data_IF_138816667695
#
_entry.id   IF_138816667695
#
_cell.length_a   1.000
_cell.length_b   1.000
_cell.length_c   1.000
_cell.angle_alpha   90.00
_cell.angle_beta   90.00
_cell.angle_gamma   90.00
#
_symmetry.space_group_name_H-M   'P 1'
#
loop_
_entity.id
_entity.type
_entity.pdbx_description
1 polymer ?
#
# COMPACT_ATOMS: atom_id res chain seq x y z
N UNK A 1 10.56 -17.98 0.57
CA UNK A 1 8.79 -17.85 0.06
C UNK A 1 8.54 -16.00 -0.36
N UNK A 2 8.24 -15.95 -0.94
CA UNK A 2 8.11 -14.64 -1.31
C UNK A 2 6.69 -14.12 -0.64
N UNK A 3 6.80 -12.87 -0.53
CA UNK A 3 5.84 -12.16 0.34
C UNK A 3 4.79 -11.51 -0.94
N UNK A 4 3.68 -11.31 -0.67
CA UNK A 4 2.58 -10.76 -1.35
C UNK A 4 1.81 -9.46 -0.68
N UNK A 5 2.10 -8.78 -1.86
CA UNK A 5 1.97 -7.12 -1.58
C UNK A 5 0.81 -6.59 -2.49
N UNK A 6 -0.02 -5.89 -2.03
CA UNK A 6 -1.46 -5.67 -2.76
C UNK A 6 -0.95 -3.99 -2.94
N UNK A 7 -0.86 -3.56 -4.91
CA UNK A 7 -0.52 -2.46 -4.95
C UNK A 7 -2.03 -1.69 -5.67
N UNK A 8 -2.59 -0.37 -4.81
CA UNK A 8 -3.76 0.06 -4.58
C UNK A 8 -3.71 1.19 -5.65
N UNK A 9 -4.30 1.65 -6.34
CA UNK A 9 -3.70 3.03 -7.33
C UNK A 9 -4.48 2.65 -8.70
N UNK A 10 -5.56 3.66 -8.73
CA UNK A 10 -6.11 4.01 -9.98
C UNK A 10 -5.37 4.71 -11.28
N UNK A 11 -3.72 4.89 -11.38
CA UNK A 11 -3.31 4.86 -12.54
C UNK A 11 -2.77 3.70 -12.56
N UNK A 12 -2.85 3.13 -13.98
CA UNK A 12 -2.66 2.30 -14.38
C UNK A 12 -1.28 2.39 -14.49
N UNK A 13 -0.13 3.04 -15.05
CA UNK A 13 1.16 3.72 -15.36
C UNK A 13 1.54 3.16 -13.62
N UNK A 14 1.24 3.69 -12.88
CA UNK A 14 1.80 4.01 -11.64
C UNK A 14 1.67 2.57 -10.51
N UNK A 15 0.62 1.93 -11.22
CA UNK A 15 0.63 0.54 -10.92
C UNK A 15 1.43 -0.50 -11.37
N UNK A 16 1.88 -0.23 -12.56
CA UNK A 16 2.64 -0.68 -13.60
C UNK A 16 4.33 -1.00 -12.98
N UNK A 17 4.51 0.10 -12.66
CA UNK A 17 5.58 0.55 -12.26
C UNK A 17 6.33 0.27 -10.57
N UNK A 18 4.87 0.38 -10.00
CA UNK A 18 5.65 -0.32 -8.58
C UNK A 18 5.40 -1.79 -8.57
N UNK A 19 4.20 -2.53 -10.16
CA UNK A 19 4.53 -3.42 -9.42
C UNK A 19 5.85 -4.58 -9.93
N UNK A 20 6.10 -3.73 -11.01
CA UNK A 20 7.36 -3.86 -11.70
C UNK A 20 8.41 -3.81 -10.86
N UNK A 21 8.47 -2.82 -9.79
CA UNK A 21 10.16 -2.47 -9.23
C UNK A 21 9.88 -3.79 -8.05
N UNK A 22 8.77 -3.84 -7.46
CA UNK A 22 8.35 -4.91 -6.05
C UNK A 22 8.90 -6.27 -6.99
N UNK A 23 8.45 -6.95 -8.31
CA UNK A 23 8.64 -7.91 -8.26
C UNK A 23 10.01 -8.67 -8.93
N UNK A 24 10.86 -7.10 -9.53
CA UNK A 24 12.47 -6.85 -9.55
C UNK A 24 12.90 -7.41 -7.92
N UNK A 25 12.65 -6.61 -6.87
CA UNK A 25 13.18 -6.80 -5.81
C UNK A 25 12.47 -8.20 -4.66
N UNK A 26 11.67 -9.00 -5.70
CA UNK A 26 11.41 -10.36 -5.23
C UNK A 26 10.38 -10.58 -4.29
N UNK A 27 9.23 -9.87 -4.36
CA UNK A 27 7.87 -10.19 -3.94
C UNK A 27 6.89 -10.29 -5.03
N UNK A 28 5.67 -10.98 -4.34
CA UNK A 28 4.49 -11.03 -5.52
C UNK A 28 4.07 -10.10 -5.34
N UNK A 29 2.81 -9.54 -6.75
CA UNK A 29 2.34 -8.43 -6.63
C UNK A 29 0.84 -8.70 -7.10
N UNK A 30 -0.04 -8.30 -6.36
CA UNK A 30 -1.07 -7.86 -6.57
C UNK A 30 -1.81 -6.66 -6.65
N UNK A 31 -2.56 -6.00 -7.98
CA UNK A 31 -2.68 -4.63 -8.35
C UNK A 31 -4.71 -4.44 -8.29
N UNK A 32 -4.87 -3.41 -7.40
CA UNK A 32 -6.60 -3.22 -7.06
C UNK A 32 -6.39 -1.08 -8.29
N UNK A 33 -7.54 -1.56 -8.27
CA UNK A 33 -8.21 -0.23 -9.40
C UNK A 33 -8.28 0.77 -8.09
N UNK A 34 -9.16 0.66 -6.99
CA UNK A 34 -9.52 2.01 -6.27
C UNK A 34 -9.74 0.88 -4.78
N UNK A 35 -10.32 1.60 -3.93
CA UNK A 35 -10.49 0.41 -2.67
C UNK A 35 -11.65 -0.54 -2.82
N UNK A 36 -12.69 0.07 -3.09
CA UNK A 36 -13.63 -1.46 -3.13
C UNK A 36 -12.78 -2.50 -3.96
N UNK A 37 -12.51 -2.85 -5.07
CA UNK A 37 -11.33 -3.58 -5.25
C UNK A 37 -10.32 -4.08 -4.84
N UNK A 38 -9.77 -2.87 -4.21
CA UNK A 38 -8.53 -3.63 -3.03
C UNK A 38 -9.56 -4.70 -1.69
N UNK A 39 -10.54 -4.24 -1.55
CA UNK A 39 -11.22 -5.09 -0.13
C UNK A 39 -11.88 -6.32 -0.64
N UNK A 40 -12.09 -6.64 -1.82
CA UNK A 40 -12.56 -7.41 -2.66
C UNK A 40 -11.11 -8.69 -2.59
N UNK A 41 -10.37 -8.19 -3.06
CA UNK A 41 -8.92 -8.69 -3.45
C UNK A 41 -8.50 -9.27 -1.84
N UNK A 42 -8.91 -8.92 -1.07
CA UNK A 42 -8.32 -8.67 0.52
C UNK A 42 -8.89 -9.73 0.72
N UNK A 43 -10.36 -9.82 0.87
CA UNK A 43 -11.19 -11.09 1.39
C UNK A 43 -11.09 -12.33 0.84
N UNK A 44 -10.13 -12.54 -0.60
CA UNK A 44 -10.12 -13.55 -1.28
C UNK A 44 -8.63 -13.87 -1.52
N UNK A 45 -7.45 -13.35 -0.44
CA UNK A 45 -6.31 -14.28 -0.46
C UNK A 45 -5.76 -13.21 0.44
N UNK A 46 -4.58 -13.92 0.89
CA UNK A 46 -3.81 -13.39 1.95
C UNK A 46 -2.93 -12.60 1.89
N UNK A 47 -2.13 -11.35 2.01
CA UNK A 47 -1.44 -10.53 2.28
C UNK A 47 -0.24 -10.24 2.78
N UNK A 48 0.79 -9.81 2.66
CA UNK A 48 2.01 -9.59 3.63
C UNK A 48 1.99 -8.06 4.13
N UNK A 49 1.48 -7.33 3.18
CA UNK A 49 1.77 -5.78 3.01
C UNK A 49 0.86 -5.09 2.12
N UNK A 50 -0.27 -3.64 2.04
CA UNK A 50 -0.64 -3.46 0.74
C UNK A 50 0.21 -1.37 1.06
N UNK A 51 0.07 -1.68 0.02
CA UNK A 51 0.84 -0.17 -0.94
C UNK A 51 -0.22 0.18 -1.49
N UNK A 52 -0.64 1.60 -0.72
CA UNK A 52 -1.85 2.23 -1.45
C UNK A 52 -2.01 3.73 -1.84
N UNK A 53 -2.73 4.16 -2.71
CA UNK A 53 -2.52 6.08 -3.03
C UNK A 53 -3.90 6.53 -1.98
N UNK A 54 -4.02 7.24 -2.32
CA UNK A 54 -4.87 8.36 -1.24
C UNK A 54 -6.00 8.46 -1.98
N UNK A 55 -5.61 9.56 -3.57
CA UNK A 55 -6.61 9.67 -4.44
C UNK A 55 -6.70 8.87 -5.24
N UNK A 56 -8.46 8.51 -4.97
CA UNK A 56 -8.87 7.12 -6.01
C UNK A 56 -10.47 7.31 -6.39
N UNK A 57 -10.77 7.23 -7.36
CA UNK A 57 -12.25 7.23 -7.64
C UNK A 57 -13.26 5.88 -6.58
N UNK A 58 -14.46 6.50 -6.27
CA UNK A 58 -15.25 5.41 -5.63
C UNK A 58 -14.91 5.10 -4.15
N UNK A 59 -13.53 5.09 -3.53
CA UNK A 59 -13.30 5.02 -2.39
C UNK A 59 -12.14 4.98 -2.28
N UNK A 60 -11.43 6.20 -1.64
CA UNK A 60 -10.19 7.03 -1.38
C UNK A 60 -9.87 5.66 -0.63
N UNK A 61 -7.81 6.35 -0.61
CA UNK A 61 -7.35 5.62 0.25
C UNK A 61 -7.52 5.19 1.60
N UNK A 62 -8.13 6.54 2.38
CA UNK A 62 -8.23 6.90 3.92
C UNK A 62 -9.76 6.13 4.02
N UNK A 63 -10.46 6.04 3.53
CA UNK A 63 -11.76 5.21 3.19
C UNK A 63 -11.28 3.79 3.69
N UNK A 64 -10.97 3.11 2.55
CA UNK A 64 -10.50 1.97 2.25
C UNK A 64 -9.43 1.53 3.39
N UNK A 65 -8.41 2.35 4.19
CA UNK A 65 -7.89 1.66 5.12
C UNK A 65 -8.71 1.65 6.74
N UNK A 66 -9.36 2.78 6.85
CA UNK A 66 -10.57 2.53 7.72
C UNK A 66 -11.35 1.44 7.98
N UNK A 67 -11.93 1.12 6.60
CA UNK A 67 -12.61 -0.28 6.32
C UNK A 67 -11.74 -0.89 7.06
N UNK A 68 -10.75 -1.69 6.31
CA UNK A 68 -9.82 -2.67 6.65
C UNK A 68 -9.59 -3.14 8.05
N UNK A 69 -9.13 -1.92 8.61
CA UNK A 69 -8.76 -1.85 10.43
C UNK A 69 -10.18 -1.95 11.25
N UNK A 70 -11.51 -1.57 10.65
CA UNK A 70 -12.67 -1.49 11.57
C UNK A 70 -13.47 -3.08 11.67
N UNK A 71 -12.69 -3.72 10.41
CA UNK A 71 -13.07 -4.94 10.07
C UNK A 71 -12.55 -6.33 11.68
N UNK A 72 -11.40 -5.94 12.09
CA UNK A 72 -10.74 -6.03 13.42
C UNK A 72 -9.38 -7.54 12.83
N UNK A 73 -10.27 -7.85 11.32
CA UNK A 73 -9.16 -9.32 10.63
C UNK A 73 -7.69 -8.62 10.31
N UNK A 74 -7.93 -7.80 10.41
CA UNK A 74 -6.35 -7.17 9.75
C UNK A 74 -5.63 -5.85 10.64
N UNK A 75 -6.08 -6.32 11.95
CA UNK A 75 -4.73 -5.09 12.64
C UNK A 75 -3.43 -5.13 12.74
N UNK A 76 -2.64 -6.46 12.20
CA UNK A 76 -1.33 -6.82 11.91
C UNK A 76 -0.94 -6.57 10.35
N UNK A 77 -1.62 -6.61 9.21
CA UNK A 77 -1.63 -6.20 8.10
C UNK A 77 -0.89 -4.64 8.01
N UNK A 78 0.37 -4.58 8.06
CA UNK A 78 1.15 -3.67 7.48
C UNK A 78 0.02 -2.49 6.06
N UNK A 79 0.10 -1.64 6.41
CA UNK A 79 -0.57 -0.64 5.25
C UNK A 79 0.41 0.73 5.04
N UNK A 80 1.18 0.61 4.05
CA UNK A 80 1.81 1.99 3.32
C UNK A 80 1.26 2.90 2.59
N UNK A 81 0.83 4.33 2.67
CA UNK A 81 0.35 4.95 2.05
C UNK A 81 1.81 5.80 1.32
N UNK A 82 1.58 5.43 0.22
CA UNK A 82 2.05 5.92 -1.19
C UNK A 82 1.53 6.87 -1.89
N UNK A 83 1.73 8.53 -1.71
CA UNK A 83 0.98 9.22 -2.68
C UNK A 83 1.76 10.52 -3.12
N UNK A 84 1.43 12.00 -4.01
CA UNK A 84 1.91 13.03 -4.11
C UNK A 84 1.43 14.27 -2.91
N UNK A 85 0.15 13.56 -2.21
CA UNK A 85 -0.07 14.86 -1.09
C UNK A 85 1.11 14.67 -0.03
N UNK A 86 2.32 15.56 0.35
CA UNK A 86 2.83 15.68 0.84
C UNK A 86 2.72 16.86 2.15
N UNK A 87 1.73 17.35 2.51
CA UNK A 87 1.27 18.18 3.66
C UNK A 87 1.12 17.04 5.52
N UNK A 88 1.80 17.58 6.29
CA UNK A 88 1.74 16.80 7.42
C UNK A 88 0.07 16.66 7.63
N UNK A 89 -0.85 17.22 7.30
CA UNK A 89 -1.99 17.00 7.62
C UNK A 89 -2.72 15.68 6.87
N UNK A 90 -2.13 15.84 5.89
CA UNK A 90 -1.99 14.77 4.96
C UNK A 90 -1.84 13.51 5.68
N UNK A 91 -0.70 13.25 6.24
CA UNK A 91 0.35 12.21 6.79
C UNK A 91 -0.88 12.00 8.36
N UNK A 92 -1.00 12.21 8.86
CA UNK A 92 -1.42 12.99 10.30
C UNK A 92 -2.49 12.09 9.55
N UNK A 93 -3.73 12.21 8.79
CA UNK A 93 -4.89 11.66 8.17
C UNK A 93 -4.70 9.90 8.06
N UNK A 94 -3.34 10.37 7.48
CA UNK A 94 -3.44 8.41 7.25
C UNK A 94 -3.56 7.65 8.44
N UNK A 95 -2.16 8.38 9.10
CA UNK A 95 -2.16 7.70 10.31
C UNK A 95 -2.70 7.40 11.42
N UNK A 96 -3.96 8.49 11.38
CA UNK A 96 -5.50 8.26 11.91
C UNK A 96 -6.40 7.21 11.29
N UNK A 97 -6.06 6.89 9.91
CA UNK A 97 -6.90 6.13 9.46
C UNK A 97 -6.26 4.41 9.76
N UNK A 98 -5.08 4.16 9.99
CA UNK A 98 -4.50 3.08 10.54
C UNK A 98 -2.99 2.81 9.43
N UNK A 99 -2.59 3.61 8.75
CA UNK A 99 -1.47 3.17 7.86
C UNK A 99 -0.23 3.50 9.53
N UNK A 100 0.81 2.44 8.92
CA UNK A 100 1.56 2.12 9.05
C UNK A 100 2.83 2.84 9.21
N UNK A 101 2.82 3.10 7.34
CA UNK A 101 3.91 4.44 6.94
C UNK A 101 3.62 5.34 6.01
N UNK A 102 4.25 6.30 5.72
CA UNK A 102 3.82 7.08 4.37
C UNK A 102 5.14 7.52 3.74
N UNK A 103 4.58 7.62 2.24
CA UNK A 103 5.81 8.07 1.32
C UNK A 103 5.23 8.51 0.55
N UNK A 104 6.11 10.16 -0.05
CA UNK A 104 5.48 10.65 -0.70
C UNK A 104 6.19 10.50 -2.38
N UNK A 105 5.52 10.43 -3.49
CA UNK A 105 5.60 10.41 -4.91
C UNK A 105 6.51 11.64 -5.20
N UNK A 106 7.06 11.18 -6.27
CA UNK A 106 7.73 10.03 -6.49
C UNK A 106 8.50 9.70 -5.21
N UNK A 107 8.84 8.20 -5.77
CA UNK A 107 9.83 7.48 -5.03
C UNK A 107 10.45 6.90 -5.83
N UNK A 108 12.42 6.92 -5.34
CA UNK A 108 13.06 6.18 -6.25
C UNK A 108 12.68 4.40 -5.82
N UNK A 109 13.21 3.89 -6.98
CA UNK A 109 13.16 2.09 -6.54
C UNK A 109 14.02 2.06 -5.31
N UNK A 110 14.90 2.33 -5.22
CA UNK A 110 15.89 1.82 -3.77
C UNK A 110 15.46 2.00 -2.69
N UNK A 111 15.12 3.93 -2.19
CA UNK A 111 14.35 4.10 -0.98
C UNK A 111 12.86 3.48 -0.65
N UNK A 112 12.15 3.21 -2.22
CA UNK A 112 10.96 2.42 -1.72
C UNK A 112 10.78 1.00 -1.50
N UNK A 113 12.12 0.19 -1.90
CA UNK A 113 12.00 -0.96 -1.16
C UNK A 113 12.52 -1.10 0.02
N UNK A 114 13.74 0.01 0.39
CA UNK A 114 14.13 -0.01 1.55
C UNK A 114 13.03 0.28 2.36
N UNK A 115 12.19 1.14 2.61
CA UNK A 115 10.76 1.28 3.35
C UNK A 115 9.89 0.17 3.87
N UNK A 116 9.77 -0.41 2.50
CA UNK A 116 8.66 -1.72 2.43
C UNK A 116 9.42 -2.20 3.16
N UNK A 117 11.01 -2.88 3.19
CA UNK A 117 11.88 -3.84 4.32
C UNK A 117 11.65 -3.28 5.44
N UNK A 118 11.71 -2.38 5.92
CA UNK A 118 11.79 -1.96 6.98
C UNK A 118 10.29 -2.05 8.03
N UNK A 119 9.62 -1.22 7.26
CA UNK A 119 7.91 -1.90 7.59
C UNK A 119 7.67 -3.56 7.71
N UNK A 120 8.28 -4.36 6.69
CA UNK A 120 7.79 -5.79 6.93
C UNK A 120 9.13 -5.96 7.74
N UNK A 121 10.00 -5.45 8.57
CA UNK A 121 11.08 -6.24 9.11
C UNK A 121 12.16 -7.37 8.88
N UNK A 122 12.55 -6.88 7.18
CA UNK A 122 13.33 -7.91 6.55
C UNK A 122 14.25 -6.84 6.44
N UNK A 123 15.25 -7.56 5.93
CA UNK A 123 16.51 -6.86 4.69
C UNK A 123 16.57 -6.36 3.35
N UNK A 124 16.49 -5.59 2.89
CA UNK A 124 16.23 -4.99 1.89
C UNK A 124 17.55 -5.47 0.71
N UNK A 125 18.04 -7.08 1.05
CA UNK A 125 19.08 -7.13 0.05
C UNK A 125 18.66 -8.56 -0.51
#
# INVERSE_FOLDING_TARGET
>A
MKRHVLIVDDSEFTRNYHSYILREANFETVTAVDGADALEKLYSRTFDLVLTDINMANMDGYEFIRRVRSSGDYDNLPIIIISTESEAEDKSRGFEAGANFYIVKPSDPLPLIENICMVLGIDAS
#
